data_IF_484234105134
#
_entry.id   IF_484234105134
#
_cell.length_a   1.000
_cell.length_b   1.000
_cell.length_c   1.000
_cell.angle_alpha   90.00
_cell.angle_beta   90.00
_cell.angle_gamma   90.00
#
_symmetry.space_group_name_H-M   'P 1'
#
loop_
_entity.id
_entity.type
_entity.pdbx_description
1 polymer ?
#
# COMPACT_ATOMS: atom_id res chain seq x y z
N UNK A 1 11.59 2.62 14.00
CA UNK A 1 10.17 2.94 13.97
C UNK A 1 9.94 2.50 12.18
N UNK A 2 9.34 2.11 11.97
CA UNK A 2 8.19 1.43 10.27
C UNK A 2 7.30 2.47 9.95
N UNK A 3 7.14 2.03 9.17
CA UNK A 3 5.75 3.18 7.86
C UNK A 3 5.47 1.80 7.10
N UNK A 4 4.39 2.68 6.34
CA UNK A 4 3.91 2.09 4.90
C UNK A 4 3.61 0.50 4.82
N UNK A 5 2.92 0.53 5.56
CA UNK A 5 2.30 -0.96 6.04
C UNK A 5 1.83 -1.92 5.10
N UNK A 6 2.15 -3.16 5.05
CA UNK A 6 1.42 -3.72 3.98
C UNK A 6 1.23 -5.55 5.33
N UNK A 7 0.24 -5.79 5.35
CA UNK A 7 -0.44 -6.88 6.41
C UNK A 7 -0.93 -7.98 5.43
N UNK A 8 -0.66 -9.21 5.29
CA UNK A 8 -1.09 -10.29 4.81
C UNK A 8 -1.19 -11.09 6.02
N UNK A 9 -2.01 -11.95 5.39
CA UNK A 9 -2.42 -13.74 6.46
C UNK A 9 -2.34 -14.34 5.25
N UNK A 10 -1.29 -15.40 5.22
CA UNK A 10 -1.36 -16.78 4.58
C UNK A 10 -1.21 -18.02 5.48
N UNK A 11 -2.19 -18.80 5.05
CA UNK A 11 -2.61 -19.80 6.40
C UNK A 11 -2.77 -19.83 7.12
N UNK A 12 -2.34 -20.12 8.48
CA UNK A 12 -2.12 -19.19 9.66
C UNK A 12 -1.34 -18.55 10.24
N UNK A 13 -0.40 -18.42 9.65
CA UNK A 13 0.29 -16.83 9.90
C UNK A 13 0.27 -15.11 9.41
N UNK A 14 0.46 -14.15 10.33
CA UNK A 14 0.36 -12.35 9.60
C UNK A 14 1.99 -12.26 8.84
N UNK A 15 1.83 -11.64 7.80
CA UNK A 15 3.02 -10.92 7.54
C UNK A 15 2.78 -9.86 7.44
N UNK A 16 3.79 -8.44 8.19
CA UNK A 16 3.75 -7.62 7.84
C UNK A 16 5.25 -6.91 7.01
N UNK A 17 5.08 -6.04 6.14
CA UNK A 17 5.98 -6.06 5.28
C UNK A 17 5.96 -4.36 5.63
N UNK A 18 6.89 -3.09 5.67
CA UNK A 18 6.89 -2.31 6.25
C UNK A 18 8.22 -1.25 5.56
N UNK A 19 8.09 -0.13 5.43
CA UNK A 19 9.26 0.67 5.10
C UNK A 19 9.77 1.09 6.56
N UNK A 20 11.16 0.64 6.91
CA UNK A 20 11.83 1.05 7.78
C UNK A 20 12.82 2.65 7.66
N UNK A 21 11.95 2.83 8.91
CA UNK A 21 12.61 4.59 8.80
C UNK A 21 13.91 4.47 9.90
N UNK A 22 13.92 3.49 11.00
CA UNK A 22 15.28 3.12 11.47
C UNK A 22 15.35 4.60 12.42
N UNK A 23 15.99 5.38 12.29
CA UNK A 23 16.97 6.55 12.68
C UNK A 23 16.29 7.93 11.86
N UNK A 24 15.42 7.92 11.02
CA UNK A 24 14.67 8.07 9.89
C UNK A 24 14.36 8.61 8.74
N UNK A 25 13.92 8.65 8.18
CA UNK A 25 13.89 8.76 6.65
C UNK A 25 13.87 7.83 5.68
N UNK A 26 13.23 6.33 6.26
CA UNK A 26 13.11 5.10 5.19
C UNK A 26 14.52 4.91 4.96
N UNK A 27 15.78 4.73 5.76
CA UNK A 27 16.68 4.08 5.03
C UNK A 27 17.24 2.76 5.54
N UNK A 28 16.16 2.10 6.16
CA UNK A 28 16.50 0.90 6.26
C UNK A 28 16.36 -0.81 5.48
N UNK A 29 16.98 -1.64 6.31
CA UNK A 29 16.90 -2.63 4.95
C UNK A 29 15.70 -3.31 4.68
N UNK A 30 15.15 -4.15 3.60
CA UNK A 30 14.10 -4.95 3.60
C UNK A 30 14.21 -5.58 4.99
N UNK A 31 12.39 -5.94 5.38
CA UNK A 31 12.41 -7.11 6.48
C UNK A 31 11.02 -7.52 6.52
N UNK A 32 10.80 -8.48 7.02
CA UNK A 32 9.17 -8.99 6.94
C UNK A 32 9.30 -9.64 8.94
N UNK A 33 8.48 -9.15 9.66
CA UNK A 33 7.08 -9.27 10.89
C UNK A 33 6.58 -10.18 10.59
N UNK A 34 6.89 -11.38 11.10
CA UNK A 34 5.56 -12.73 11.35
C UNK A 34 5.39 -12.52 12.73
N UNK A 35 3.71 -13.02 12.80
CA UNK A 35 2.92 -13.51 13.87
C UNK A 35 1.76 -14.62 13.96
N UNK A 36 1.87 -14.99 14.62
CA UNK A 36 0.52 -16.39 14.91
C UNK A 36 -0.95 -15.61 15.41
N UNK A 37 -0.64 -14.81 16.37
CA UNK A 37 -1.60 -13.97 17.26
C UNK A 37 -2.13 -12.24 16.87
N UNK A 38 -1.31 -11.99 15.90
CA UNK A 38 -1.09 -10.37 16.04
C UNK A 38 -0.98 -9.60 17.07
N UNK A 39 -0.17 -10.06 17.87
CA UNK A 39 0.47 -9.62 19.25
C UNK A 39 2.01 -9.29 19.06
N UNK A 40 2.07 -10.83 19.39
CA UNK A 40 3.55 -11.23 19.47
C UNK A 40 4.35 -11.34 17.87
N UNK A 41 5.26 -10.46 17.04
CA UNK A 41 5.68 -10.50 16.47
C UNK A 41 7.27 -11.01 16.26
N UNK A 42 7.55 -11.42 15.21
CA UNK A 42 9.16 -11.91 14.81
C UNK A 42 9.64 -11.61 13.62
N UNK A 43 10.68 -10.51 13.81
CA UNK A 43 11.41 -10.09 12.97
C UNK A 43 11.99 -10.98 12.45
N UNK A 44 11.88 -11.33 10.79
CA UNK A 44 12.90 -12.16 9.84
C UNK A 44 13.44 -11.34 8.65
N UNK A 45 15.17 -11.56 8.66
CA UNK A 45 15.29 -10.91 7.84
C UNK A 45 15.09 -11.80 6.47
N UNK A 46 15.61 -10.30 4.96
CA UNK A 46 15.03 -10.79 3.65
C UNK A 46 16.57 -10.98 3.11
N UNK A 47 16.43 -12.05 2.07
CA UNK A 47 17.56 -12.17 1.56
C UNK A 47 17.96 -11.13 0.58
N UNK A 48 16.53 -10.41 -0.17
CA UNK A 48 16.62 -8.65 -1.63
C UNK A 48 15.46 -8.45 -0.71
N UNK A 49 15.58 -6.93 -1.65
CA UNK A 49 16.86 -5.98 -2.03
C UNK A 49 17.91 -6.29 -1.15
N UNK A 50 19.09 -6.36 -1.66
CA UNK A 50 20.22 -5.87 -0.48
C UNK A 50 20.27 -4.63 -0.84
N UNK A 51 19.62 -3.30 -1.08
CA UNK A 51 19.74 -2.22 -0.77
C UNK A 51 19.34 -1.41 0.23
N UNK A 52 19.45 -0.25 0.68
CA UNK A 52 18.64 0.44 1.76
C UNK A 52 18.24 1.37 0.80
N UNK A 53 16.80 1.82 1.25
CA UNK A 53 15.21 2.49 0.67
C UNK A 53 14.49 1.79 -0.44
N UNK A 54 14.41 0.66 0.43
CA UNK A 54 13.17 -0.07 0.25
C UNK A 54 11.45 0.47 0.82
N UNK A 55 11.23 1.03 0.13
CA UNK A 55 10.19 1.94 0.75
C UNK A 55 8.74 1.31 0.12
N UNK A 56 7.19 1.51 1.16
CA UNK A 56 6.40 0.56 0.61
C UNK A 56 6.38 -0.20 -0.21
N UNK A 57 6.05 -1.46 0.34
CA UNK A 57 6.19 -3.11 0.17
C UNK A 57 5.11 -3.37 -0.25
N UNK A 58 4.78 -4.60 -0.69
CA UNK A 58 3.28 -5.23 -0.97
C UNK A 58 4.04 -6.74 -1.08
N UNK A 59 3.08 -7.54 -0.54
CA UNK A 59 3.14 -8.77 -0.87
C UNK A 59 1.72 -9.66 -1.29
N UNK A 60 1.70 -10.55 -2.44
CA UNK A 60 0.55 -11.38 -3.04
C UNK A 60 1.23 -12.91 -3.14
N UNK A 61 0.09 -13.19 -2.78
CA UNK A 61 0.30 -14.78 -3.19
C UNK A 61 -0.79 -14.61 -5.31
N UNK A 62 -0.11 -15.76 -5.95
CA UNK A 62 -0.72 -15.85 -7.18
C UNK A 62 -1.23 -16.88 -7.35
N UNK A 63 -2.00 -17.28 -8.36
CA UNK A 63 -2.70 -18.64 -8.34
C UNK A 63 -1.38 -19.58 -9.02
N UNK A 64 -0.69 -19.30 -9.38
CA UNK A 64 0.56 -20.44 -9.98
C UNK A 64 1.34 -21.03 -8.75
N UNK A 65 0.73 -20.62 -7.47
CA UNK A 65 1.34 -21.22 -6.02
C UNK A 65 2.95 -20.04 -5.57
N UNK A 66 2.99 -19.21 -6.43
CA UNK A 66 4.43 -18.26 -6.08
C UNK A 66 3.82 -17.03 -5.23
N UNK A 67 4.49 -16.64 -4.27
CA UNK A 67 4.17 -14.88 -4.01
C UNK A 67 5.52 -14.37 -4.44
N UNK A 68 4.78 -13.27 -4.80
CA UNK A 68 5.46 -12.12 -5.67
C UNK A 68 5.58 -10.99 -4.75
N UNK A 69 6.73 -10.21 -3.88
CA UNK A 69 6.77 -9.02 -3.68
C UNK A 69 7.38 -7.69 -4.00
N UNK A 70 6.64 -6.58 -3.84
CA UNK A 70 6.78 -5.37 -4.83
C UNK A 70 7.44 -4.46 -3.61
N UNK A 71 8.62 -3.74 -4.26
CA UNK A 71 8.57 -2.70 -4.00
C UNK A 71 8.97 -1.36 -4.08
N UNK A 72 9.19 0.06 -3.93
CA UNK A 72 9.74 0.85 -4.99
C UNK A 72 10.63 1.74 -3.99
N UNK A 73 11.72 2.32 -5.06
CA UNK A 73 12.49 2.77 -5.07
C UNK A 73 12.38 4.40 -5.74
N UNK A 74 13.09 5.60 -5.14
CA UNK A 74 12.46 6.95 -5.84
C UNK A 74 12.17 6.65 -7.61
N UNK A 75 10.85 6.67 -7.90
CA UNK A 75 9.96 7.03 -9.42
C UNK A 75 10.10 5.00 -9.59
N UNK A 76 11.00 4.46 -9.29
CA UNK A 76 10.83 2.75 -10.10
C UNK A 76 10.02 1.40 -8.76
N UNK A 77 9.65 1.03 -9.07
CA UNK A 77 9.12 -0.43 -8.90
C UNK A 77 9.56 -1.86 -9.17
N UNK A 78 10.17 -2.35 -8.06
CA UNK A 78 10.57 -3.99 -8.64
C UNK A 78 9.48 -4.51 -8.09
N UNK A 79 10.09 -5.94 -8.60
CA UNK A 79 9.02 -6.82 -8.07
C UNK A 79 10.16 -8.79 -7.99
N UNK A 80 10.31 -9.13 -7.55
CA UNK A 80 10.56 -10.23 -6.93
C UNK A 80 9.56 -11.24 -6.55
N UNK A 81 10.20 -12.59 -6.87
CA UNK A 81 9.02 -13.92 -6.72
C UNK A 81 9.68 -14.84 -5.68
N UNK A 82 9.21 -15.46 -5.10
CA UNK A 82 9.36 -16.75 -4.20
C UNK A 82 8.44 -17.60 -4.41
N UNK A 83 8.75 -18.76 -3.61
CA UNK A 83 7.96 -19.69 -3.27
C UNK A 83 7.06 -19.94 -1.76
N UNK A 84 7.76 -19.05 -1.29
CA UNK A 84 7.12 -18.62 0.02
C UNK A 84 7.12 -17.44 0.47
N UNK A 85 5.88 -16.79 1.54
CA UNK A 85 6.11 -15.33 1.39
C UNK A 85 7.10 -14.66 2.33
N UNK A 86 8.07 -15.25 2.66
CA UNK A 86 9.75 -14.70 3.58
C UNK A 86 10.56 -14.56 2.65
N UNK A 87 10.72 -14.96 0.97
CA UNK A 87 11.83 -15.80 0.15
C UNK A 87 12.15 -17.12 0.36
N UNK A 88 13.53 -17.34 -0.33
CA UNK A 88 14.42 -16.53 -1.00
C UNK A 88 13.86 -15.63 -2.10
N UNK A 89 13.53 -14.57 -2.28
CA UNK A 89 13.64 -13.96 -3.26
C UNK A 89 14.37 -13.66 -4.03
N UNK A 90 14.03 -13.54 -5.32
CA UNK A 90 14.87 -13.42 -6.92
C UNK A 90 14.19 -12.22 -7.65
N UNK A 91 14.40 -11.06 -8.12
CA UNK A 91 14.14 -10.33 -8.87
C UNK A 91 13.53 -11.42 -9.74
N UNK A 92 11.91 -10.95 -10.54
CA UNK A 92 11.61 -11.38 -11.65
C UNK A 92 12.00 -11.65 -13.11
N UNK A 93 12.40 -10.14 -13.27
CA UNK A 93 13.09 -9.96 -14.75
C UNK A 93 14.76 -10.83 -14.33
N UNK A 94 15.19 -11.39 -14.12
CA UNK A 94 16.18 -11.99 -14.11
C UNK A 94 17.61 -11.30 -13.23
N UNK A 95 18.16 -10.08 -13.68
CA UNK A 95 18.39 -9.05 -12.92
C UNK A 95 18.38 -8.62 -11.40
N UNK A 96 18.96 -8.67 -10.19
CA UNK A 96 18.84 -8.28 -9.34
C UNK A 96 18.18 -6.87 -8.82
N UNK A 97 18.46 -5.78 -9.98
CA UNK A 97 18.34 -4.48 -9.64
C UNK A 97 17.25 -4.20 -11.11
N UNK A 98 16.50 -5.18 -11.87
CA UNK A 98 15.66 -4.78 -12.76
C UNK A 98 14.32 -4.26 -12.48
N UNK A 99 14.11 -3.00 -13.47
CA UNK A 99 12.68 -2.28 -13.03
C UNK A 99 11.82 -2.77 -13.33
N UNK A 100 10.47 -3.08 -12.93
CA UNK A 100 8.93 -3.56 -13.47
C UNK A 100 8.50 -2.27 -13.94
N UNK A 101 8.35 -1.67 -13.07
CA UNK A 101 7.63 -0.44 -13.59
C UNK A 101 8.88 1.20 -13.44
N UNK A 102 9.23 1.27 -14.29
CA UNK A 102 9.74 2.79 -14.32
C UNK A 102 9.10 3.77 -14.39
N UNK A 103 9.71 5.11 -14.24
CA UNK A 103 9.35 6.55 -14.12
C UNK A 103 8.20 6.97 -15.04
N UNK A 104 6.72 7.46 -14.67
CA UNK A 104 5.84 7.60 -15.58
C UNK A 104 5.89 6.24 -16.80
N UNK A 105 5.46 5.68 -16.56
CA UNK A 105 5.59 4.28 -17.19
C UNK A 105 4.03 4.46 -17.51
N UNK A 106 2.74 4.86 -16.80
CA UNK A 106 1.69 5.56 -17.27
C UNK A 106 2.08 6.82 -17.69
N UNK A 107 1.52 7.39 -18.58
CA UNK A 107 1.67 9.42 -18.35
C UNK A 107 0.84 9.92 -17.49
N UNK A 108 1.85 11.03 -16.92
CA UNK A 108 0.93 11.86 -15.63
C UNK A 108 1.03 10.62 -14.33
N UNK A 109 1.15 9.79 -13.95
CA UNK A 109 1.43 9.23 -13.12
C UNK A 109 3.42 8.86 -12.46
N UNK A 110 3.51 9.28 -11.85
CA UNK A 110 5.18 9.35 -10.73
C UNK A 110 4.90 7.97 -10.22
N UNK A 111 5.74 6.93 -10.44
CA UNK A 111 6.02 5.91 -10.41
C UNK A 111 6.50 5.78 -8.84
N UNK A 112 5.81 5.52 -7.31
CA UNK A 112 5.74 4.73 -6.82
C UNK A 112 4.58 4.35 -5.74
N UNK A 113 4.78 3.74 -4.57
CA UNK A 113 3.89 2.80 -3.89
C UNK A 113 2.74 2.31 -4.58
N UNK A 114 3.73 1.06 -5.07
CA UNK A 114 3.50 -0.31 -5.72
C UNK A 114 2.12 -1.00 -4.57
N UNK A 115 0.87 -1.06 -5.20
CA UNK A 115 0.15 -1.76 -4.01
C UNK A 115 -0.96 -3.05 -5.30
N UNK A 116 -0.32 -4.29 -4.62
CA UNK A 116 -1.51 -5.19 -5.33
C UNK A 116 -3.17 -5.58 -5.15
N UNK A 117 -3.73 -6.10 -5.95
CA UNK A 117 -4.98 -6.24 -5.61
C UNK A 117 -5.41 -7.74 -6.76
N UNK A 118 -5.90 -8.75 -6.49
CA UNK A 118 -5.90 -9.95 -6.78
C UNK A 118 -7.63 -9.85 -7.13
N UNK A 119 -8.75 -9.65 -8.13
CA UNK A 119 -9.95 -10.23 -8.22
C UNK A 119 -10.11 -11.43 -8.20
N UNK A 120 -11.93 -11.69 -8.34
CA UNK A 120 -12.00 -12.65 -7.76
C UNK A 120 -11.50 -13.54 -9.08
N UNK A 121 -11.28 -13.32 -10.15
CA UNK A 121 -11.30 -14.07 -11.72
C UNK A 121 -9.77 -14.75 -11.71
N UNK A 122 -8.91 -14.24 -10.73
CA UNK A 122 -7.53 -14.06 -10.66
C UNK A 122 -6.75 -13.22 -11.37
N UNK A 123 -7.66 -12.09 -12.17
CA UNK A 123 -6.73 -10.91 -12.82
C UNK A 123 -5.67 -10.54 -11.38
N UNK A 124 -4.36 -10.05 -11.73
CA UNK A 124 -3.99 -9.20 -10.76
C UNK A 124 -3.60 -7.69 -10.87
N UNK A 125 -4.16 -6.91 -10.72
CA UNK A 125 -3.65 -5.44 -11.17
C UNK A 125 -2.56 -4.76 -9.97
N UNK A 126 -2.18 -3.72 -10.37
CA UNK A 126 -1.31 -3.23 -9.83
C UNK A 126 -1.36 -1.46 -9.76
N UNK A 127 -1.41 -0.86 -8.24
CA UNK A 127 -2.02 0.17 -8.63
C UNK A 127 -0.57 1.14 -8.52
N UNK A 128 -0.09 2.36 -8.31
CA UNK A 128 0.84 3.16 -8.32
C UNK A 128 1.02 4.36 -7.92
N UNK A 129 1.52 5.51 -7.55
CA UNK A 129 2.12 7.07 -8.06
C UNK A 129 2.10 7.87 -6.77
N UNK A 130 2.73 8.94 -7.04
CA UNK A 130 3.09 9.80 -6.07
C UNK A 130 2.62 11.31 -6.31
N UNK A 131 2.58 12.45 -6.14
CA UNK A 131 2.47 13.58 -5.97
C UNK A 131 1.34 13.73 -7.55
N UNK A 132 0.45 12.77 -6.94
CA UNK A 132 -0.83 12.82 -8.00
C UNK A 132 -2.02 14.11 -7.97
N UNK A 133 -1.49 14.42 -6.66
CA UNK A 133 -2.35 16.55 -7.04
C UNK A 133 -2.08 17.25 -7.88
N UNK A 134 -0.87 17.03 -9.00
CA UNK A 134 -0.74 17.76 -10.24
C UNK A 134 -1.99 18.32 -10.88
N UNK A 135 -2.26 18.79 -11.82
CA UNK A 135 -3.26 19.26 -12.42
C UNK A 135 -2.82 18.20 -13.49
N UNK A 136 -3.96 16.91 -14.01
CA UNK A 136 -3.84 16.33 -15.09
C UNK A 136 -2.93 14.81 -14.51
N UNK A 137 -2.32 14.91 -13.49
CA UNK A 137 -1.70 13.96 -13.20
C UNK A 137 -2.92 13.24 -12.15
N UNK A 138 -2.35 11.29 -11.50
CA UNK A 138 -3.49 10.82 -11.09
C UNK A 138 -2.67 9.47 -10.19
N UNK A 139 -2.94 8.65 -10.41
CA UNK A 139 -2.37 7.44 -9.94
C UNK A 139 -2.11 6.56 -11.43
N UNK A 140 -1.16 5.85 -11.44
CA UNK A 140 -1.25 4.91 -12.73
C UNK A 140 -2.00 3.52 -12.07
N UNK A 141 -2.51 2.82 -13.19
CA UNK A 141 -2.77 1.72 -12.80
C UNK A 141 -2.76 0.17 -13.75
N UNK A 142 -2.82 -0.91 -13.69
CA UNK A 142 -2.75 -1.55 -14.70
C UNK A 142 -2.27 -3.17 -13.87
N UNK A 143 -2.98 -3.65 -15.08
CA UNK A 143 -3.79 -5.48 -15.36
C UNK A 143 -2.37 -5.67 -15.87
N UNK A 144 -1.69 -6.73 -14.73
CA UNK A 144 -0.23 -7.59 -15.04
C UNK A 144 -0.75 -8.63 -15.93
N UNK A 145 0.30 -9.29 -17.00
CA UNK A 145 0.05 -10.48 -17.31
C UNK A 145 0.66 -11.66 -16.43
N UNK A 146 -0.33 -12.69 -17.34
CA UNK A 146 -0.42 -14.06 -16.23
C UNK A 146 1.12 -14.23 -15.81
N UNK A 147 2.09 -13.89 -16.68
CA UNK A 147 4.19 -14.04 -16.47
C UNK A 147 4.24 -13.19 -15.01
N UNK A 148 3.37 -12.25 -14.65
CA UNK A 148 3.94 -10.88 -13.65
C UNK A 148 4.59 -9.97 -14.26
N UNK A 149 5.57 -10.17 -15.84
CA UNK A 149 6.14 -9.53 -16.16
C UNK A 149 6.02 -8.21 -16.78
N UNK A 150 4.78 -7.75 -17.13
CA UNK A 150 4.30 -6.78 -18.36
C UNK A 150 3.04 -6.52 -17.65
N UNK A 151 2.36 -5.65 -18.29
CA UNK A 151 1.19 -5.28 -18.34
C UNK A 151 -0.08 -5.41 -19.72
N UNK A 152 -0.79 -5.59 -19.22
CA UNK A 152 -2.03 -6.19 -20.75
C UNK A 152 -2.76 -4.94 -21.02
N UNK A 153 -2.94 -4.10 -19.71
CA UNK A 153 -3.77 -2.82 -19.82
C UNK A 153 -3.25 -2.15 -18.80
N UNK A 154 -3.37 -0.72 -19.02
CA UNK A 154 -2.91 -0.03 -18.22
C UNK A 154 -3.78 1.50 -18.13
N UNK A 155 -3.67 2.38 -17.47
CA UNK A 155 -4.89 3.59 -17.26
C UNK A 155 -4.10 4.20 -16.28
N UNK A 156 -4.38 5.62 -16.55
CA UNK A 156 -4.23 6.88 -15.43
C UNK A 156 -5.69 7.01 -14.82
N UNK A 157 -5.41 7.24 -13.20
CA UNK A 157 -6.89 6.89 -12.71
C UNK A 157 -6.28 8.83 -12.24
N UNK A 158 -7.10 9.64 -13.00
CA UNK A 158 -6.82 11.13 -12.55
C UNK A 158 -7.52 11.68 -11.23
N UNK A 159 -6.91 12.83 -11.01
CA UNK A 159 -7.30 13.29 -9.52
C UNK A 159 -8.72 13.85 -9.61
N UNK A 160 -9.25 13.81 -10.60
CA UNK A 160 -10.51 14.17 -10.68
C UNK A 160 -11.78 13.00 -10.26
N UNK A 161 -10.97 12.07 -10.63
CA UNK A 161 -11.88 10.92 -10.07
C UNK A 161 -11.23 10.58 -8.63
N UNK A 162 -9.64 10.57 -8.38
CA UNK A 162 -9.53 10.71 -6.85
C UNK A 162 -9.14 11.69 -6.63
N UNK A 163 -9.74 12.93 -5.68
CA UNK A 163 -9.76 14.04 -5.18
C UNK A 163 -8.49 13.77 -4.04
N UNK A 164 -7.55 14.93 -4.54
CA UNK A 164 -6.51 15.15 -3.71
C UNK A 164 -5.56 13.74 -3.32
N UNK A 165 -5.70 13.07 -4.85
CA UNK A 165 -4.73 12.27 -4.58
C UNK A 165 -3.35 12.25 -4.42
N UNK A 166 -2.75 12.10 -3.28
CA UNK A 166 -1.01 12.50 -3.20
C UNK A 166 -0.21 11.17 -3.28
N UNK A 167 -0.75 10.22 -2.50
CA UNK A 167 0.29 8.80 -2.60
C UNK A 167 -0.34 7.79 -2.06
N UNK A 168 0.19 6.43 -2.04
CA UNK A 168 -0.32 5.39 -1.01
C UNK A 168 -1.78 4.78 -1.50
N UNK A 169 -1.72 4.45 -2.51
CA UNK A 169 -3.26 3.39 -3.42
C UNK A 169 -3.65 2.37 -2.85
N UNK A 170 -4.45 2.14 -2.53
CA UNK A 170 -4.99 0.61 -2.30
C UNK A 170 -6.48 0.23 -2.38
N UNK A 171 -6.36 -0.68 -3.51
CA UNK A 171 -7.77 -1.35 -3.84
C UNK A 171 -8.11 -2.95 -3.13
N UNK A 172 -9.47 -2.75 -3.18
CA UNK A 172 -10.01 -3.73 -2.46
C UNK A 172 -11.29 -4.10 -3.03
N UNK A 173 -12.25 -4.89 -2.99
CA UNK A 173 -13.62 -5.40 -3.31
C UNK A 173 -14.44 -6.04 -2.24
N UNK A 174 -15.41 -5.47 -2.31
CA UNK A 174 -16.44 -5.87 -1.02
C UNK A 174 -18.18 -5.94 -1.69
N UNK A 175 -18.47 -6.99 -1.88
CA UNK A 175 -19.95 -7.29 -2.53
C UNK A 175 -19.83 -6.61 -3.84
N UNK A 176 -19.11 -6.84 -4.44
CA UNK A 176 -18.93 -6.34 -6.21
C UNK A 176 -18.70 -4.83 -6.75
N UNK A 177 -18.08 -3.99 -5.32
CA UNK A 177 -17.90 -2.41 -5.34
C UNK A 177 -16.03 -2.61 -5.66
N UNK A 178 -15.48 -1.65 -6.08
CA UNK A 178 -14.04 -1.74 -5.85
C UNK A 178 -14.10 -0.67 -5.06
N UNK A 179 -13.32 -0.55 -4.13
CA UNK A 179 -13.16 0.58 -3.05
C UNK A 179 -11.41 1.31 -3.09
N UNK A 180 -11.58 2.34 -3.55
CA UNK A 180 -10.10 2.45 -4.13
C UNK A 180 -9.72 3.69 -2.98
N UNK A 181 -8.55 3.35 -2.01
CA UNK A 181 -8.26 4.15 -0.97
C UNK A 181 -6.96 4.73 -1.63
N UNK A 182 -6.67 5.67 -0.60
CA UNK A 182 -5.54 6.21 -0.61
C UNK A 182 -5.14 7.61 0.48
N UNK A 183 -3.60 8.07 0.15
CA UNK A 183 -3.35 9.16 0.69
C UNK A 183 -3.37 10.41 0.45
N UNK A 184 -3.96 11.58 1.43
CA UNK A 184 -3.96 12.65 0.71
C UNK A 184 -3.05 13.32 1.62
N UNK A 185 -2.91 14.71 1.50
CA UNK A 185 -2.19 16.28 1.77
C UNK A 185 -0.59 15.59 2.14
N UNK A 186 0.01 16.24 3.03
CA UNK A 186 1.63 15.93 3.26
C UNK A 186 1.82 15.12 3.94
N UNK A 187 2.90 13.95 3.39
CA UNK A 187 3.21 12.65 4.34
C UNK A 187 4.16 13.85 5.37
N UNK A 188 4.16 14.72 5.07
CA UNK A 188 5.48 15.32 6.15
C UNK A 188 4.76 16.22 7.49
N UNK A 189 2.98 16.10 7.53
CA UNK A 189 2.84 16.59 8.64
C UNK A 189 1.53 15.84 8.84
N UNK A 190 0.25 16.47 9.62
CA UNK A 190 -0.81 16.27 10.66
C UNK A 190 -1.97 16.42 8.86
N UNK A 191 -1.90 16.97 8.00
CA UNK A 191 -2.67 17.25 7.01
C UNK A 191 -2.42 15.50 6.15
N UNK A 192 -2.02 14.98 6.31
CA UNK A 192 -1.58 13.60 6.02
C UNK A 192 -3.06 12.82 6.32
N UNK A 193 -3.71 11.84 5.54
CA UNK A 193 -4.87 11.23 5.86
C UNK A 193 -5.40 10.27 4.64
N UNK A 194 -6.32 9.21 5.06
CA UNK A 194 -6.70 8.89 4.22
C UNK A 194 -8.32 8.88 3.03
N UNK A 195 -8.29 8.91 2.19
CA UNK A 195 -9.36 9.14 1.57
C UNK A 195 -9.67 8.07 0.71
N UNK A 196 -11.68 7.67 -0.09
CA UNK A 196 -11.47 7.28 -0.57
C UNK A 196 -12.35 7.47 -1.98
N UNK A 197 -12.20 6.39 -3.03
CA UNK A 197 -13.24 6.65 -3.93
C UNK A 197 -14.03 5.18 -4.53
N UNK A 198 -15.00 5.34 -5.40
CA UNK A 198 -15.26 3.47 -5.79
C UNK A 198 -16.08 3.38 -7.05
N UNK A 199 -15.91 2.41 -7.51
CA UNK A 199 -16.51 2.10 -9.23
C UNK A 199 -16.84 0.57 -8.76
N UNK A 200 -17.71 0.18 -10.00
CA UNK A 200 -17.96 -0.98 -10.32
C UNK A 200 -16.80 -1.75 -11.18
N UNK A 201 -15.60 -1.52 -11.28
CA UNK A 201 -14.51 -1.65 -12.19
C UNK A 201 -13.19 -1.47 -11.67
N UNK A 202 -12.25 -2.57 -11.52
CA UNK A 202 -11.05 -2.63 -10.56
C UNK A 202 -10.14 -1.23 -11.45
N UNK A 203 -10.02 -0.44 -12.27
CA UNK A 203 -9.49 0.32 -12.95
C UNK A 203 -10.34 1.75 -13.11
N UNK A 204 -11.41 1.72 -12.25
CA UNK A 204 -12.14 3.05 -12.56
C UNK A 204 -13.44 2.63 -13.64
N UNK A 205 -13.72 4.32 -14.37
CA UNK A 205 -13.65 5.09 -13.71
C UNK A 205 -14.30 5.57 -11.96
N UNK A 206 -13.42 6.13 -11.23
CA UNK A 206 -13.69 5.88 -9.55
C UNK A 206 -14.86 7.35 -9.44
N UNK A 207 -15.76 6.98 -8.49
CA UNK A 207 -16.21 8.25 -7.71
C UNK A 207 -15.82 8.65 -6.47
N UNK A 208 -15.51 9.54 -6.19
CA UNK A 208 -15.16 10.21 -4.80
C UNK A 208 -15.46 10.58 -3.65
N UNK A 209 -15.66 9.61 -2.52
CA UNK A 209 -16.57 9.66 -1.51
C UNK A 209 -16.50 10.21 0.17
N UNK A 210 -15.07 10.49 -0.23
CA UNK A 210 -14.52 11.32 1.37
C UNK A 210 -13.30 11.00 1.68
N UNK A 211 -13.15 11.83 3.08
CA UNK A 211 -12.12 11.22 4.11
C UNK A 211 -12.52 10.27 5.07
N UNK A 212 -11.75 9.06 5.53
CA UNK A 212 -12.07 7.93 6.41
C UNK A 212 -11.15 7.45 7.50
N UNK A 213 -10.01 8.62 7.40
CA UNK A 213 -8.93 8.73 8.47
C UNK A 213 -8.20 9.78 8.60
N UNK A 214 -8.05 10.73 9.46
CA UNK A 214 -7.03 11.63 9.44
C UNK A 214 -6.93 12.20 11.29
N UNK A 215 -5.85 12.63 11.18
CA UNK A 215 -5.35 13.91 12.71
C UNK A 215 -6.78 13.39 13.38
N UNK A 216 -6.56 13.36 14.47
CA UNK A 216 -7.62 13.13 15.47
C UNK A 216 -7.72 14.66 16.56
N UNK A 217 -8.95 14.80 16.85
CA UNK A 217 -8.80 16.42 17.23
C UNK A 217 -7.60 16.73 18.29
N UNK A 218 -7.77 15.83 19.23
CA UNK A 218 -6.07 16.34 20.28
C UNK A 218 -5.04 16.05 19.47
N UNK A 219 -4.85 15.60 18.08
CA UNK A 219 -3.65 15.65 17.67
C UNK A 219 -2.16 14.46 18.12
N UNK A 220 -3.08 13.61 18.86
CA UNK A 220 -2.04 12.86 19.69
C UNK A 220 -1.94 11.06 18.38
N UNK A 221 -3.11 11.21 17.46
CA UNK A 221 -2.80 10.52 16.32
C UNK A 221 -2.47 11.46 15.47
N UNK A 222 -1.30 11.66 14.68
CA UNK A 222 -0.95 12.88 13.82
C UNK A 222 -0.54 12.40 12.63
N UNK A 223 -1.12 12.73 11.55
CA UNK A 223 -0.66 12.43 10.18
C UNK A 223 -0.89 10.93 9.87
N UNK A 224 -2.34 10.45 10.11
CA UNK A 224 -2.28 8.69 9.60
C UNK A 224 -2.58 8.80 8.19
N UNK A 225 -1.81 7.83 7.97
CA UNK A 225 -1.72 7.41 6.13
C UNK A 225 -0.92 5.67 5.93
N UNK A 226 -0.77 6.12 4.44
CA UNK A 226 -0.35 4.90 4.15
C UNK A 226 -0.74 3.41 4.63
N UNK A 227 -2.18 2.72 4.62
CA UNK A 227 -2.40 2.02 4.79
C UNK A 227 -2.79 0.79 3.83
N UNK A 228 -2.83 -0.40 4.60
CA UNK A 228 -3.31 -1.77 3.92
C UNK A 228 -4.45 -2.09 4.80
N UNK A 229 -4.88 -3.18 4.01
CA UNK A 229 -6.68 -3.69 4.89
C UNK A 229 -6.09 -5.09 5.07
N UNK A 230 -6.64 -5.17 6.49
CA UNK A 230 -6.31 -6.65 6.63
C UNK A 230 -7.96 -7.58 6.99
N UNK A 231 -8.06 -8.30 6.27
CA UNK A 231 -9.70 -9.03 6.32
C UNK A 231 -9.43 -10.25 7.31
N UNK A 232 -10.00 -10.15 7.98
CA UNK A 232 -10.19 -11.68 9.63
C UNK A 232 -12.12 -11.92 8.90
N UNK A 233 -12.13 -12.96 8.36
CA UNK A 233 -13.26 -13.75 8.59
C UNK A 233 -14.68 -12.27 7.96
N UNK A 234 -15.48 -11.74 8.58
CA UNK A 234 -15.90 -10.73 8.04
C UNK A 234 -15.60 -9.58 8.30
N UNK A 235 -14.65 -9.25 8.95
CA UNK A 235 -14.12 -7.93 9.74
C UNK A 235 -13.16 -7.59 9.06
N UNK A 236 -12.47 -6.46 9.00
CA UNK A 236 -12.07 -5.57 8.27
C UNK A 236 -11.30 -4.41 8.95
N UNK A 237 -9.57 -4.82 9.17
CA UNK A 237 -8.93 -3.73 9.73
C UNK A 237 -7.78 -2.88 8.54
N UNK A 238 -8.22 -1.46 9.14
CA UNK A 238 -6.97 -0.29 8.22
C UNK A 238 -5.79 -0.94 9.60
N UNK A 239 -4.78 -1.03 8.68
CA UNK A 239 -3.47 -1.03 9.56
C UNK A 239 -2.97 -0.06 8.82
N UNK A 240 -2.10 1.08 9.75
CA UNK A 240 -1.87 2.73 8.71
C UNK A 240 -0.30 2.89 9.67
N UNK A 241 0.11 3.92 9.41
CA UNK A 241 1.26 4.57 10.00
C UNK A 241 0.87 5.74 10.61
N UNK A 242 1.55 6.23 11.79
CA UNK A 242 1.12 7.72 12.38
C UNK A 242 2.42 8.06 12.47
N UNK A 243 2.42 9.43 12.50
CA UNK A 243 3.88 10.64 12.81
C UNK A 243 4.25 9.96 14.75
N UNK A 244 5.16 9.67 14.86
CA UNK A 244 5.62 9.61 16.33
C UNK A 244 5.56 11.15 17.26
N UNK A 245 4.46 11.89 17.37
CA UNK A 245 4.80 13.34 17.74
C UNK A 245 4.85 12.98 19.32
N UNK A 246 5.80 14.23 20.19
CA UNK A 246 6.28 14.82 19.19
C UNK A 246 7.79 14.86 18.63
N UNK A 247 8.18 13.59 18.46
CA UNK A 247 9.78 13.11 18.19
C UNK A 247 9.56 12.49 16.32
N UNK A 248 8.97 12.96 15.71
CA UNK A 248 8.85 13.05 14.47
C UNK A 248 9.61 14.07 13.79
N UNK A 249 10.35 13.64 13.14
CA UNK A 249 11.15 14.40 12.30
C UNK A 249 10.67 14.70 11.00
N UNK A 250 9.97 15.54 10.43
CA UNK A 250 9.42 16.29 8.92
C UNK A 250 8.85 14.87 8.69
N UNK A 251 8.11 14.70 9.58
CA UNK A 251 7.11 12.94 9.21
C UNK A 251 7.69 11.85 9.14
N UNK A 252 9.18 11.74 9.94
CA UNK A 252 9.85 10.28 9.61
C UNK A 252 9.29 10.12 11.26
N UNK A 253 10.07 8.92 11.78
CA UNK A 253 9.74 8.43 12.98
C UNK A 253 7.95 7.67 12.79
N UNK A 254 8.19 6.98 12.49
CA UNK A 254 6.96 6.61 11.82
C UNK A 254 6.28 5.34 12.94
N UNK A 255 5.26 5.38 13.41
CA UNK A 255 4.92 4.66 14.01
C UNK A 255 3.33 2.99 13.46
N UNK A 256 3.23 2.22 13.51
CA UNK A 256 2.05 1.20 13.01
C UNK A 256 0.86 1.16 13.91
N UNK A 257 -0.22 1.27 13.46
CA UNK A 257 -1.42 1.58 13.70
C UNK A 257 -2.23 0.61 13.54
N UNK A 258 -3.37 0.12 14.28
CA UNK A 258 -4.44 -0.46 13.76
C UNK A 258 -5.76 -0.29 14.03
N UNK A 259 -6.73 -0.23 13.51
CA UNK A 259 -8.16 0.25 13.63
C UNK A 259 -9.09 -0.61 12.83
N UNK A 260 -10.65 -1.03 13.40
CA UNK A 260 -11.37 -1.84 12.84
C UNK A 260 -12.28 -1.04 11.65
N UNK A 261 -12.13 -1.34 10.41
CA UNK A 261 -12.67 -0.50 9.57
C UNK A 261 -14.36 -1.02 9.44
N UNK A 262 -15.30 -0.38 9.58
CA UNK A 262 -16.74 -0.65 9.29
C UNK A 262 -17.44 -0.04 8.04
N UNK A 263 -18.38 -0.70 7.77
CA UNK A 263 -19.32 -0.15 6.04
C UNK A 263 -20.83 0.10 7.61
N UNK A 264 -21.16 1.26 6.84
CA UNK A 264 -22.48 1.32 6.70
C UNK A 264 -23.69 0.50 6.27
N UNK A 265 -24.72 0.86 6.11
CA UNK A 265 -25.92 -0.06 5.26
C UNK A 265 -25.50 0.00 3.94
N UNK A 266 -25.17 1.18 3.06
CA UNK A 266 -25.39 1.82 1.78
C UNK A 266 -24.03 1.52 1.38
N UNK A 267 -23.00 0.43 2.10
CA UNK A 267 -21.58 0.40 1.50
C UNK A 267 -20.48 0.83 1.82
N UNK A 268 -20.92 2.44 2.31
CA UNK A 268 -19.97 3.34 2.27
C UNK A 268 -18.69 2.92 3.62
N UNK A 269 -18.10 3.64 3.64
CA UNK A 269 -16.88 3.15 4.83
C UNK A 269 -17.04 4.47 5.91
N UNK A 270 -17.58 3.70 6.85
CA UNK A 270 -17.47 4.48 8.31
C UNK A 270 -16.57 5.48 8.42
N UNK A 271 -16.47 6.66 8.94
CA UNK A 271 -14.94 7.62 9.64
C UNK A 271 -14.89 6.57 10.97
N UNK A 272 -13.29 6.28 10.57
CA UNK A 272 -12.77 5.54 11.80
C UNK A 272 -12.15 6.63 12.42
N UNK A 273 -12.24 6.11 14.16
CA UNK A 273 -11.88 6.95 15.21
C UNK A 273 -10.73 6.34 15.61
N UNK A 274 -9.47 7.13 15.39
CA UNK A 274 -8.10 6.35 15.47
C UNK A 274 -7.71 6.09 16.95
N UNK A 275 -7.04 5.02 17.35
CA UNK A 275 -6.90 4.50 18.67
C UNK A 275 -5.67 4.75 18.66
N UNK A 276 -4.80 4.12 19.97
CA UNK A 276 -3.23 4.35 20.38
C UNK A 276 -2.74 3.22 20.25
#
# INVERSE_FOLDING_TARGET
YFADPTVKKFGDTYYMYATTDGSGAGFGPAQVWTSKDFVNWTLMPMNWPDSHWIWAPDVMKHTDGNYYYFYCQPCMIHCGVSETPRGPWKNILGESEAVLVPDRFVTNAITLDGQTFVDDDGSVYLYWGTWGIYKGFGCGAGKLASDMKSFTETRLIPNTEATDFFEAPFVMKRKGIYYFMYSSGSCHDHTYRVQYATSDKPMGPYTYRGCILETNADGTIHGPGHHSILKEGNEYYMVYHRHDNPHSNRGFHRQLCVDRMEFAEDGSIKTLIPTH
#
